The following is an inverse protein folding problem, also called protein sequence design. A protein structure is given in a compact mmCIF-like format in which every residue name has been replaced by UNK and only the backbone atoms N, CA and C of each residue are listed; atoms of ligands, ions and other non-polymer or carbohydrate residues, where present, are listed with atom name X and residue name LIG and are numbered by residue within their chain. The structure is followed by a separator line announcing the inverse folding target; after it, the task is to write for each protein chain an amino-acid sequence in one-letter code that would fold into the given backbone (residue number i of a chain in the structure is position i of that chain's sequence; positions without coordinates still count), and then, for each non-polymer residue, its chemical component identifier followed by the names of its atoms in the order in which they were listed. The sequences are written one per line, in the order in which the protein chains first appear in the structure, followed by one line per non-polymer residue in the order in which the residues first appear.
data_IF_140251786710
#
_entry.id   IF_140251786710
#
_cell.length_a   1.000
_cell.length_b   1.000
_cell.length_c   1.000
_cell.angle_alpha   90.00
_cell.angle_beta   90.00
_cell.angle_gamma   90.00
#
_symmetry.space_group_name_H-M   'P 1'
#
loop_
_entity.id
_entity.type
_entity.pdbx_description
1 polymer ?
#
# COMPACT_ATOMS: atom_id res chain seq x y z
N UNK A 1 12.75 -9.55 5.64
CA UNK A 1 11.37 -9.72 4.94
C UNK A 1 11.32 -8.63 3.98
N UNK A 2 11.65 -7.57 3.53
CA UNK A 2 11.95 -6.68 2.76
C UNK A 2 13.15 -7.28 1.70
N UNK A 3 14.16 -7.64 2.04
CA UNK A 3 15.09 -8.08 1.04
C UNK A 3 14.51 -9.24 0.07
N UNK A 4 13.68 -10.11 0.84
CA UNK A 4 13.09 -11.14 0.34
C UNK A 4 11.56 -10.93 -0.49
N UNK A 5 10.90 -9.61 0.06
CA UNK A 5 9.93 -9.21 -1.10
C UNK A 5 10.61 -8.44 -2.26
N UNK A 6 11.80 -8.21 -1.84
CA UNK A 6 12.42 -7.55 -3.17
C UNK A 6 12.73 -8.29 -4.29
N UNK A 7 13.61 -9.65 -4.29
CA UNK A 7 13.34 -10.93 -4.15
C UNK A 7 12.30 -11.25 -5.56
N UNK A 8 11.27 -11.48 -4.65
CA UNK A 8 9.92 -12.04 -4.97
C UNK A 8 9.25 -11.07 -5.99
N UNK A 9 9.31 -9.81 -5.92
CA UNK A 9 9.25 -8.83 -7.09
C UNK A 9 9.74 -9.09 -7.98
N UNK A 10 11.10 -9.30 -8.31
CA UNK A 10 12.04 -9.74 -9.58
C UNK A 10 11.55 -10.75 -10.27
N UNK A 11 11.26 -11.91 -9.34
CA UNK A 11 10.73 -12.92 -9.66
C UNK A 11 9.38 -12.59 -10.73
N UNK A 12 8.37 -12.33 -10.56
CA UNK A 12 7.52 -11.85 -10.11
C UNK A 12 7.66 -11.17 -11.99
N UNK A 13 8.59 -10.08 -12.04
CA UNK A 13 8.44 -9.67 -12.85
C UNK A 13 9.32 -10.29 -13.89
N UNK A 14 10.17 -10.77 -14.14
CA UNK A 14 10.55 -12.27 -14.80
C UNK A 14 9.32 -12.93 -15.21
N UNK A 15 8.92 -13.81 -14.68
CA UNK A 15 7.50 -14.52 -15.10
C UNK A 15 6.66 -13.94 -16.15
N UNK A 16 5.97 -12.38 -15.72
CA UNK A 16 5.54 -11.16 -16.38
C UNK A 16 5.99 -11.25 -17.90
N UNK A 17 7.74 -10.96 -18.06
CA UNK A 17 8.55 -11.04 -18.84
C UNK A 17 8.17 -12.27 -20.31
N UNK A 18 7.59 -13.33 -19.02
CA UNK A 18 7.26 -14.38 -20.08
C UNK A 18 6.18 -15.09 -20.61
N UNK A 19 5.19 -14.54 -19.83
CA UNK A 19 3.60 -14.90 -19.85
C UNK A 19 3.10 -13.70 -20.38
N UNK A 20 3.32 -12.57 -20.14
CA UNK A 20 2.58 -10.85 -20.30
C UNK A 20 1.52 -10.78 -18.90
N UNK A 21 1.61 -12.03 -18.12
CA UNK A 21 0.62 -11.47 -16.93
C UNK A 21 0.92 -10.25 -16.23
N UNK A 22 0.52 -9.16 -16.41
CA UNK A 22 0.71 -8.09 -15.11
C UNK A 22 0.49 -8.35 -14.02
N UNK A 23 -0.98 -9.04 -13.57
CA UNK A 23 -1.76 -8.74 -12.92
C UNK A 23 -0.97 -9.67 -11.49
N UNK A 24 -0.01 -9.98 -11.46
CA UNK A 24 0.59 -10.89 -10.10
C UNK A 24 2.04 -9.76 -9.91
N UNK A 25 2.27 -8.82 -10.95
CA UNK A 25 3.50 -7.95 -10.45
C UNK A 25 2.33 -6.83 -10.23
N UNK A 26 1.57 -6.73 -10.75
CA UNK A 26 0.90 -4.99 -10.22
C UNK A 26 0.13 -5.08 -8.55
N UNK A 27 -0.52 -6.43 -8.61
CA UNK A 27 -0.88 -6.64 -7.45
C UNK A 27 0.50 -6.67 -6.12
N UNK A 28 1.45 -7.16 -6.42
CA UNK A 28 2.51 -6.79 -5.56
C UNK A 28 2.85 -5.94 -5.45
N UNK A 29 3.22 -5.15 -5.66
CA UNK A 29 3.43 -4.05 -5.84
C UNK A 29 2.64 -2.66 -5.16
N UNK A 30 1.85 -3.09 -5.20
CA UNK A 30 0.38 -2.78 -4.60
C UNK A 30 0.21 -2.90 -2.79
N UNK A 31 0.13 -4.05 -2.93
CA UNK A 31 -0.23 -4.89 -1.51
C UNK A 31 1.01 -4.93 -0.62
N UNK A 32 2.42 -5.03 -1.23
CA UNK A 32 3.26 -5.67 -0.49
C UNK A 32 3.58 -3.80 0.87
N UNK A 33 3.93 -2.65 -0.04
CA UNK A 33 3.92 -1.81 0.50
C UNK A 33 3.00 -1.41 1.99
N UNK A 34 1.78 -2.03 1.64
CA UNK A 34 0.89 -2.21 2.28
C UNK A 34 1.47 -3.03 3.66
N UNK A 35 1.18 -4.20 3.56
CA UNK A 35 1.98 -4.70 4.68
C UNK A 35 3.12 -4.43 5.50
N UNK A 36 4.20 -3.76 4.77
CA UNK A 36 5.16 -3.64 5.31
C UNK A 36 4.75 -2.18 6.28
N UNK A 37 4.34 -1.43 5.81
CA UNK A 37 3.22 -0.44 6.56
C UNK A 37 2.74 -0.68 7.99
N UNK A 38 1.85 -1.85 7.73
CA UNK A 38 0.99 -2.55 8.80
C UNK A 38 2.16 -3.27 9.96
N UNK A 39 3.20 -3.86 9.22
CA UNK A 39 4.36 -4.59 10.33
C UNK A 39 5.51 -3.27 10.97
N UNK A 40 5.34 -2.35 10.09
CA UNK A 40 6.25 -1.14 11.32
C UNK A 40 5.39 -0.14 12.42
N UNK A 41 3.92 -0.80 11.97
CA UNK A 41 3.16 -0.09 13.51
C UNK A 41 2.70 -1.44 14.36
N UNK A 42 3.12 -2.67 14.07
CA UNK A 42 2.59 -3.65 14.81
C UNK A 42 3.05 -4.10 15.95
N UNK A 43 4.61 -3.59 16.16
CA UNK A 43 4.85 -3.60 17.56
C UNK A 43 4.88 -3.07 18.59
N UNK A 44 4.31 -1.76 18.52
CA UNK A 44 3.68 -0.51 19.17
C UNK A 44 2.35 -0.99 19.68
N UNK A 45 1.54 -1.36 18.32
CA UNK A 45 -0.04 -1.81 18.83
C UNK A 45 0.25 -3.00 19.57
N UNK A 46 0.52 -4.10 19.54
CA UNK A 46 0.71 -4.95 20.57
C UNK A 46 1.37 -4.65 22.06
N UNK A 47 1.67 -3.50 21.94
CA UNK A 47 1.84 -3.21 23.22
C UNK A 47 1.28 -2.37 23.72
N UNK A 48 0.12 -1.68 22.85
CA UNK A 48 -1.20 -1.04 22.94
C UNK A 48 -1.76 -1.44 23.75
N UNK A 49 -2.03 -2.53 22.99
CA UNK A 49 -3.25 -4.32 23.56
C UNK A 49 -3.59 -4.43 24.90
N UNK A 50 -2.01 -4.42 25.57
CA UNK A 50 -1.43 -5.13 26.67
C UNK A 50 -2.12 -4.29 27.85
N UNK A 51 -2.42 -2.88 27.68
CA UNK A 51 -2.83 -2.17 28.41
C UNK A 51 -3.97 -1.63 29.01
N UNK A 52 -4.81 -2.69 28.63
CA UNK A 52 -6.03 -3.15 28.88
C UNK A 52 -7.19 -1.90 28.74
N UNK A 53 -7.21 -1.16 27.51
CA UNK A 53 -7.78 0.15 27.20
C UNK A 53 -9.03 0.01 26.39
N UNK A 54 -9.57 0.43 26.77
CA UNK A 54 -10.89 0.57 25.60
C UNK A 54 -11.03 0.71 24.14
N UNK A 55 -10.95 -0.10 23.46
CA UNK A 55 -10.59 -0.17 21.89
C UNK A 55 -12.06 1.45 21.26
N UNK A 56 -11.15 2.54 20.31
CA UNK A 56 -11.83 3.09 19.94
C UNK A 56 -11.14 3.41 17.98
N UNK A 57 -11.72 3.87 17.23
CA UNK A 57 -11.29 3.77 15.82
C UNK A 57 -11.59 5.33 15.52
N UNK A 58 -9.96 6.21 15.30
CA UNK A 58 -9.98 7.24 14.99
C UNK A 58 -10.30 7.31 12.95
N UNK A 59 -11.65 7.87 12.96
CA UNK A 59 -12.02 7.26 11.52
C UNK A 59 -11.69 8.93 10.79
N UNK A 60 -11.28 9.78 11.33
CA UNK A 60 -10.92 11.38 10.46
C UNK A 60 -9.41 10.78 10.02
N UNK A 61 -8.68 10.33 10.59
CA UNK A 61 -7.38 9.87 10.32
C UNK A 61 -7.46 8.91 9.24
N UNK A 62 -8.43 7.62 9.39
CA UNK A 62 -8.54 7.02 7.89
C UNK A 62 -8.66 7.41 6.34
N UNK A 63 -9.88 8.73 6.96
CA UNK A 63 -10.47 9.23 5.60
C UNK A 63 -9.41 10.15 5.30
N UNK A 64 -8.92 11.06 5.78
CA UNK A 64 -7.91 12.27 5.67
C UNK A 64 -6.92 11.52 5.42
N UNK A 65 -6.33 10.96 5.91
CA UNK A 65 -4.78 10.45 5.55
C UNK A 65 -4.62 9.18 4.43
N UNK A 66 -5.89 7.92 5.41
CA UNK A 66 -5.41 6.58 4.94
C UNK A 66 -6.19 6.46 3.60
N UNK A 67 -7.50 7.19 3.56
CA UNK A 67 -8.34 7.00 1.82
C UNK A 67 -7.39 7.38 0.56
N UNK A 68 -6.57 8.64 0.76
CA UNK A 68 -5.71 9.28 -0.11
C UNK A 68 -4.52 8.00 -0.55
N UNK A 69 -3.91 8.03 0.60
CA UNK A 69 -2.50 6.79 0.65
C UNK A 69 -3.16 5.62 -0.02
N UNK A 70 -4.33 5.21 0.15
CA UNK A 70 -4.88 3.61 -0.18
C UNK A 70 -4.98 4.04 -1.73
N UNK A 71 -5.57 5.06 -2.29
CA UNK A 71 -6.13 5.56 -3.69
C UNK A 71 -4.50 5.44 -4.71
N UNK A 72 -3.73 5.92 -3.80
CA UNK A 72 -2.26 6.06 -4.73
C UNK A 72 -1.86 4.58 -4.85
N UNK A 73 -1.52 4.32 -3.46
CA UNK A 73 -0.91 2.69 -3.63
C UNK A 73 -1.76 1.69 -4.52
N UNK A 74 -3.36 1.81 -4.76
CA UNK A 74 -3.94 0.75 -5.85
C UNK A 74 -3.74 1.36 -7.10
N UNK A 75 -2.86 2.32 -7.06
CA UNK A 75 -2.92 3.05 -8.68
C UNK A 75 -2.45 1.91 -9.32
N UNK A 76 -1.71 1.22 -9.53
CA UNK A 76 -1.11 -0.29 -10.50
C UNK A 76 -1.93 -0.99 -11.06
N UNK A 77 -3.14 -1.81 -9.97
CA UNK A 77 -4.24 -2.17 -10.33
C UNK A 77 -5.69 -1.69 -10.74
N UNK A 78 -5.59 -0.70 -10.34
CA UNK A 78 -6.93 0.71 -11.18
C UNK A 78 -6.29 0.94 -12.49
N UNK A 79 -5.56 1.72 -13.00
CA UNK A 79 -4.68 1.46 -13.63
C UNK A 79 -4.98 0.65 -14.94
N UNK A 80 -4.81 -0.33 -14.87
CA UNK A 80 -4.80 -1.90 -15.69
C UNK A 80 -6.10 -2.43 -16.51
N UNK A 81 -7.29 -1.90 -15.30
CA UNK A 81 -8.86 -1.96 -15.62
C UNK A 81 -9.37 -1.05 -15.63
N UNK A 82 -9.17 0.05 -15.60
CA UNK A 82 -10.14 1.91 -15.72
C UNK A 82 -8.74 2.18 -16.29
N UNK A 83 -9.38 3.19 -17.33
CA UNK A 83 -8.53 3.85 -17.99
C UNK A 83 -8.14 5.34 -17.48
N UNK A 84 -6.83 5.62 -17.53
CA UNK A 84 -6.10 6.60 -16.81
C UNK A 84 -7.16 8.00 -16.79
N UNK A 85 -7.39 8.68 -17.95
CA UNK A 85 -8.30 9.41 -18.34
C UNK A 85 -9.44 9.39 -17.02
N UNK A 86 -9.78 8.73 -16.73
CA UNK A 86 -10.86 8.47 -15.35
C UNK A 86 -10.42 8.92 -13.75
N UNK A 87 -8.58 8.14 -13.87
CA UNK A 87 -8.32 8.14 -12.47
C UNK A 87 -7.36 9.46 -12.17
N UNK A 88 -7.57 10.23 -11.06
CA UNK A 88 -7.56 11.71 -10.51
C UNK A 88 -6.06 11.29 -10.50
N UNK A 89 -4.77 12.05 -11.20
CA UNK A 89 -3.78 12.66 -10.85
C UNK A 89 -2.38 10.94 -11.48
N UNK A 90 -3.62 10.10 -11.85
CA UNK A 90 -3.12 8.75 -12.69
C UNK A 90 -1.73 9.25 -13.82
N UNK A 91 -2.06 9.61 -14.17
CA UNK A 91 -1.03 10.27 -16.15
C UNK A 91 0.22 10.99 -15.07
N UNK A 92 -0.12 11.72 -13.99
CA UNK A 92 1.14 12.62 -13.94
C UNK A 92 1.85 11.47 -12.54
N UNK A 93 1.13 10.96 -12.15
CA UNK A 93 1.57 9.90 -10.60
C UNK A 93 2.54 8.47 -11.28
N UNK A 94 2.03 8.44 -12.75
CA UNK A 94 2.87 7.31 -13.26
C UNK A 94 3.96 7.74 -14.28
N UNK A 95 3.86 9.18 -14.71
CA UNK A 95 5.04 9.48 -15.75
C UNK A 95 6.27 10.25 -14.19
N UNK A 96 5.81 10.45 -12.92
CA UNK A 96 6.32 11.26 -12.13
C UNK A 96 6.88 9.82 -11.05
N UNK A 97 8.09 9.66 -11.20
CA UNK A 97 8.59 8.38 -10.62
C UNK A 97 7.80 7.71 -9.71
N UNK A 98 6.58 6.77 -10.42
CA UNK A 98 5.38 5.98 -9.83
C UNK A 98 6.13 5.19 -8.77
N UNK A 99 6.96 4.18 -8.93
CA UNK A 99 7.56 3.36 -7.63
C UNK A 99 7.22 3.77 -6.52
N UNK A 100 8.14 5.35 -6.10
CA UNK A 100 8.63 5.75 -4.65
C UNK A 100 7.10 6.53 -3.93
N UNK A 101 6.40 6.78 -4.85
CA UNK A 101 4.78 7.28 -5.07
C UNK A 101 4.12 6.36 -4.45
N UNK A 102 3.81 5.66 -5.03
CA UNK A 102 3.15 3.82 -4.43
C UNK A 102 3.82 3.18 -3.33
N UNK A 103 5.17 2.98 -3.13
CA UNK A 103 5.60 2.46 -2.30
C UNK A 103 5.51 3.23 -1.09
N UNK A 104 5.68 4.54 -1.13
CA UNK A 104 5.37 5.15 0.23
C UNK A 104 3.85 5.51 0.81
N UNK A 105 3.15 5.47 -0.50
CA UNK A 105 1.35 5.42 0.02
C UNK A 105 0.96 4.42 0.63
N UNK A 106 1.62 3.48 0.19
CA UNK A 106 1.08 2.14 0.66
C UNK A 106 1.70 1.83 1.94
N UNK A 107 2.96 2.39 1.80
CA UNK A 107 3.75 2.31 3.80
C UNK A 107 2.73 3.34 4.58
N UNK A 108 2.96 4.21 4.19
CA UNK A 108 1.88 5.22 4.55
C UNK A 108 0.52 5.12 4.84
N UNK A 109 -0.80 4.08 4.21
CA UNK A 109 -2.16 3.82 4.33
C UNK A 109 -1.56 2.52 5.32
N UNK A 110 -0.64 1.36 4.99
CA UNK A 110 -0.66 0.26 5.69
C UNK A 110 0.01 0.87 7.68
N UNK A 111 0.35 1.46 7.67
CA UNK A 111 1.07 2.07 9.13
C UNK A 111 -0.22 3.25 9.78
N UNK A 112 -1.12 4.32 9.25
CA UNK A 112 -2.44 4.70 9.76
C UNK A 112 -3.62 3.89 9.75
N UNK A 113 -3.59 2.23 9.26
CA UNK A 113 -4.61 1.35 9.08
C UNK A 113 -4.33 0.85 10.70
N UNK A 114 -3.58 0.54 11.36
CA UNK A 114 -2.78 0.38 12.51
C UNK A 114 -2.87 1.25 13.67
N UNK A 115 -2.73 2.85 13.01
CA UNK A 115 -2.41 3.73 13.91
C UNK A 115 -4.00 4.71 14.08
N UNK A 116 -5.05 4.43 13.29
CA UNK A 116 -6.47 4.53 13.78
C UNK A 116 -6.96 3.42 15.01
N UNK A 117 -6.27 2.44 14.40
CA UNK A 117 -7.26 1.66 16.21
C UNK A 117 -6.38 2.31 17.14
N UNK A 118 -6.50 4.00 17.81
CA UNK A 118 -6.16 4.66 18.75
C UNK A 118 -7.34 4.33 19.89
N UNK A 119 -6.50 3.67 20.89
CA UNK A 119 -7.15 3.72 22.47
C UNK A 119 -8.10 3.11 22.30
#
# INVERSE_FOLDING_TARGET
MIFLGAKYQIHLEEEASLTYELTPVLLFASVFPIVIGVLLRLPKWLIEINENKSWTFDWMKLVVIGLPALYIALLPVLSANIPMAYLLFAEEIMFMNYTILITTAGIVFGYVLLDSLKK
#
